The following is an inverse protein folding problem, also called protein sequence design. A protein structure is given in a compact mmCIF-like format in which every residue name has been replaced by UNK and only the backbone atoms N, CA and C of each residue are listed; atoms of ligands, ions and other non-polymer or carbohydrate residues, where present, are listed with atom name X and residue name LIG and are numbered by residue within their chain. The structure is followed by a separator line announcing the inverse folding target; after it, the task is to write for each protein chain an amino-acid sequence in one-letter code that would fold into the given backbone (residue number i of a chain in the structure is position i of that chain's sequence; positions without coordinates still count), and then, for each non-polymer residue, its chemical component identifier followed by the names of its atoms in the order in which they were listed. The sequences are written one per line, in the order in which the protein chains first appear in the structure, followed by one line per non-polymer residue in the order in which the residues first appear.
data_IF_598866984845
#
_entry.id   IF_598866984845
#
_cell.length_a   1.000
_cell.length_b   1.000
_cell.length_c   1.000
_cell.angle_alpha   90.00
_cell.angle_beta   90.00
_cell.angle_gamma   90.00
#
_symmetry.space_group_name_H-M   'P 1'
#
loop_
_entity.id
_entity.type
_entity.pdbx_description
1 polymer ?
#
# COMPACT_ATOMS: atom_id res chain seq x y z
N UNK A 1 3.80 10.47 10.61
CA UNK A 1 4.14 10.58 8.79
C UNK A 1 5.66 9.40 8.73
N UNK A 2 5.34 8.78 7.79
CA UNK A 2 6.59 8.11 7.49
C UNK A 2 7.52 8.67 6.47
N UNK A 3 6.26 8.81 5.35
CA UNK A 3 7.19 9.54 3.98
C UNK A 3 6.03 10.75 3.35
N UNK A 4 6.85 11.28 3.22
CA UNK A 4 5.26 12.20 1.60
C UNK A 4 6.50 13.03 0.89
N UNK A 5 5.91 12.65 -0.24
CA UNK A 5 6.20 13.38 -1.57
C UNK A 5 5.24 14.45 -2.33
N UNK A 6 5.33 15.17 -3.46
CA UNK A 6 4.57 15.66 -4.48
C UNK A 6 3.07 14.74 -4.37
N UNK A 7 2.97 13.47 -4.81
CA UNK A 7 2.07 13.29 -5.27
C UNK A 7 1.50 12.20 -4.07
N UNK A 8 1.98 11.60 -2.77
CA UNK A 8 1.76 10.63 -2.08
C UNK A 8 2.33 10.95 -0.37
N UNK A 9 1.33 10.07 0.36
CA UNK A 9 1.44 10.18 1.66
C UNK A 9 1.36 9.27 2.38
N UNK A 10 1.99 8.54 3.41
CA UNK A 10 2.88 7.47 4.03
C UNK A 10 2.28 7.43 5.56
N UNK A 11 1.76 6.87 6.04
CA UNK A 11 1.74 6.34 7.53
C UNK A 11 1.71 5.23 8.11
N UNK A 12 1.52 5.16 9.27
CA UNK A 12 1.90 3.66 10.34
C UNK A 12 -0.08 3.27 10.24
N UNK A 13 0.06 1.98 9.91
CA UNK A 13 -1.34 1.47 10.18
C UNK A 13 -1.29 1.50 11.93
N UNK A 14 -3.05 1.76 12.16
CA UNK A 14 -3.17 2.40 13.77
C UNK A 14 -3.34 0.98 14.34
N UNK A 15 -3.64 -0.05 14.03
CA UNK A 15 -4.10 -1.41 13.94
C UNK A 15 -3.16 -2.30 13.26
N UNK A 16 -1.73 -2.58 13.32
CA UNK A 16 -0.88 -2.96 12.28
C UNK A 16 -0.73 -4.49 12.86
N UNK A 17 -1.27 -5.50 11.61
CA UNK A 17 -0.61 -6.35 11.41
C UNK A 17 0.11 -7.64 10.91
N UNK A 18 1.52 -6.45 11.02
CA UNK A 18 2.96 -6.88 11.17
C UNK A 18 3.66 -6.26 11.98
N UNK A 19 4.93 -6.89 12.30
CA UNK A 19 5.80 -5.61 12.63
C UNK A 19 6.19 -3.84 12.06
N UNK A 20 6.15 -4.23 10.70
CA UNK A 20 6.27 -2.69 9.76
C UNK A 20 4.55 -3.32 8.98
N UNK A 21 3.78 -2.05 9.52
CA UNK A 21 2.74 -2.34 8.67
C UNK A 21 2.20 -0.26 8.07
N UNK A 22 2.74 0.04 7.14
CA UNK A 22 2.56 1.12 6.75
C UNK A 22 1.46 1.33 5.22
N UNK A 23 0.94 2.54 5.48
CA UNK A 23 -0.19 2.73 4.42
C UNK A 23 0.23 3.78 3.64
N UNK A 24 0.17 4.00 2.54
CA UNK A 24 0.53 4.85 1.29
C UNK A 24 -0.66 5.26 0.80
N UNK A 25 -0.92 6.31 0.70
CA UNK A 25 -2.16 7.27 -0.44
C UNK A 25 -1.39 8.33 -1.00
N UNK A 26 -2.04 7.88 -2.11
CA UNK A 26 -1.86 9.38 -3.07
C UNK A 26 -2.56 10.44 -2.64
N UNK A 27 -2.29 11.52 -2.89
CA UNK A 27 -2.91 13.11 -2.50
C UNK A 27 -4.14 13.26 -3.11
N UNK A 28 -4.06 12.65 -4.28
CA UNK A 28 -5.06 12.93 -5.47
C UNK A 28 -6.47 12.10 -4.32
N UNK A 29 -7.99 12.57 -4.81
CA UNK A 29 -8.77 12.00 -4.25
C UNK A 29 -9.76 10.53 -4.94
N UNK A 30 -8.43 9.49 -4.99
CA UNK A 30 -9.36 8.63 -5.46
C UNK A 30 -9.63 7.21 -4.82
N UNK A 31 -10.32 7.04 -5.02
CA UNK A 31 -11.48 6.09 -3.94
C UNK A 31 -11.15 4.73 -3.55
N UNK A 32 -9.98 3.69 -5.28
CA UNK A 32 -10.04 2.69 -4.79
C UNK A 32 -9.03 2.69 -6.16
N UNK A 33 -8.08 1.13 -6.08
CA UNK A 33 -7.61 1.62 -7.51
C UNK A 33 -8.08 1.16 -8.83
N UNK A 34 -9.31 1.16 -8.57
CA UNK A 34 -10.28 1.52 -9.93
C UNK A 34 -10.23 2.59 -10.39
N UNK A 35 -10.69 3.86 -10.04
CA UNK A 35 -10.52 4.66 -10.48
C UNK A 35 -9.63 5.79 -10.45
N UNK A 36 -8.48 5.13 -9.27
CA UNK A 36 -7.24 5.59 -9.97
C UNK A 36 -6.60 5.25 -11.11
N UNK A 37 -6.31 4.04 -11.70
CA UNK A 37 -6.25 3.76 -12.83
C UNK A 37 -6.80 4.02 -13.63
N UNK A 38 -7.46 4.55 -13.72
CA UNK A 38 -9.05 4.85 -14.98
C UNK A 38 -8.74 6.39 -15.18
N UNK A 39 -8.48 7.11 -14.11
CA UNK A 39 -9.04 8.21 -14.06
C UNK A 39 -7.22 9.28 -14.12
N UNK A 40 -6.44 8.62 -13.43
CA UNK A 40 -5.84 9.66 -12.59
C UNK A 40 -4.23 10.14 -14.01
N UNK A 41 -3.81 10.89 -13.94
CA UNK A 41 -2.60 11.36 -14.68
C UNK A 41 -1.80 9.77 -14.56
N UNK A 42 -0.60 10.46 -16.43
CA UNK A 42 0.49 9.12 -15.99
C UNK A 42 1.54 9.73 -15.35
N UNK A 43 1.32 10.95 -14.97
CA UNK A 43 2.55 11.50 -13.50
C UNK A 43 1.91 11.09 -12.25
N UNK A 44 0.47 11.30 -11.83
CA UNK A 44 0.16 10.82 -10.71
C UNK A 44 0.30 9.40 -10.53
N UNK A 45 -0.13 8.34 -11.65
CA UNK A 45 0.11 6.84 -11.03
C UNK A 45 1.56 6.56 -11.41
N UNK A 46 2.69 7.32 -12.05
CA UNK A 46 3.90 7.24 -11.63
C UNK A 46 4.59 7.35 -10.32
N UNK A 47 4.57 8.77 -9.90
CA UNK A 47 4.26 9.35 -9.10
C UNK A 47 4.26 8.43 -7.43
N UNK A 48 3.03 7.85 -7.50
CA UNK A 48 2.36 7.09 -6.33
C UNK A 48 3.22 5.62 -6.51
N UNK A 49 3.50 5.18 -7.83
CA UNK A 49 3.99 3.92 -7.86
C UNK A 49 5.49 3.92 -7.23
N UNK A 50 6.01 4.82 -7.67
CA UNK A 50 7.34 5.16 -7.59
C UNK A 50 7.53 5.35 -5.69
N UNK A 51 6.48 6.71 -5.49
CA UNK A 51 7.22 6.01 -3.78
C UNK A 51 6.57 5.70 -2.86
N UNK A 52 5.88 4.44 -3.09
CA UNK A 52 5.49 3.40 -2.57
C UNK A 52 6.89 2.50 -2.34
N UNK A 53 7.03 2.55 -3.57
CA UNK A 53 8.86 1.58 -3.87
C UNK A 53 9.75 2.84 -2.97
N UNK A 54 9.85 3.92 -2.72
CA UNK A 54 10.54 4.87 -2.22
C UNK A 54 10.18 4.47 -0.59
N UNK A 55 9.02 4.34 -0.18
CA UNK A 55 9.05 3.80 1.02
C UNK A 55 9.41 2.65 1.81
N UNK A 56 9.39 1.95 0.82
CA UNK A 56 10.00 0.26 1.40
C UNK A 56 11.85 0.63 1.33
N UNK A 57 12.40 1.26 0.77
CA UNK A 57 13.62 1.63 0.59
C UNK A 57 13.96 2.43 1.50
N UNK A 58 13.41 3.72 2.21
CA UNK A 58 13.77 4.52 3.07
C UNK A 58 13.40 3.59 4.63
N UNK A 59 12.68 2.10 4.54
CA UNK A 59 12.72 1.29 5.46
C UNK A 59 13.26 0.45 5.85
N UNK A 60 13.94 0.17 4.36
CA UNK A 60 15.02 -0.73 4.73
C UNK A 60 14.67 -1.97 4.61
N UNK A 61 13.49 -2.44 3.95
CA UNK A 61 12.51 -3.46 3.40
C UNK A 61 13.04 -4.53 2.25
N UNK A 62 14.04 -3.61 1.80
CA UNK A 62 14.17 -4.34 0.30
C UNK A 62 14.98 -5.89 0.23
N UNK A 63 16.41 -5.76 1.36
CA UNK A 63 17.06 -7.31 1.62
C UNK A 63 16.43 -8.35 2.02
N UNK A 64 15.27 -8.25 2.93
CA UNK A 64 14.28 -9.49 3.81
C UNK A 64 12.88 -9.18 2.61
N UNK A 65 12.82 -8.40 2.21
CA UNK A 65 11.35 -8.64 1.14
C UNK A 65 10.40 -8.05 1.99
N UNK A 66 9.18 -7.56 1.37
CA UNK A 66 8.11 -7.06 1.84
C UNK A 66 6.86 -7.16 0.79
N UNK A 67 5.59 -7.39 0.98
CA UNK A 67 4.02 -7.34 0.56
C UNK A 67 3.38 -6.14 0.39
N UNK A 68 3.05 -6.17 -0.72
CA UNK A 68 1.88 -5.03 -1.09
C UNK A 68 0.75 -5.71 -1.28
N UNK A 69 -0.18 -4.98 -0.60
CA UNK A 69 -1.84 -5.30 -0.75
C UNK A 69 -2.46 -4.28 -0.88
N UNK A 70 -3.19 -4.20 -2.43
CA UNK A 70 -4.40 -3.35 -2.41
C UNK A 70 -5.67 -3.26 -2.44
N UNK A 71 -6.75 -3.36 -1.75
CA UNK A 71 -8.16 -4.06 -1.58
C UNK A 71 -9.07 -2.92 -2.68
N UNK A 72 -9.47 -3.42 -3.03
CA UNK A 72 -10.74 -2.81 -4.07
C UNK A 72 -12.06 -3.24 -4.42
N UNK A 73 -12.65 -2.60 -3.61
CA UNK A 73 -14.61 -3.07 -3.44
C UNK A 73 -14.88 -4.25 -2.32
N UNK A 74 -15.96 -4.66 -2.47
CA UNK A 74 -16.52 -5.22 -1.62
C UNK A 74 -15.85 -6.64 -1.04
N UNK A 75 -16.01 -7.10 -2.13
CA UNK A 75 -15.34 -9.01 -2.04
C UNK A 75 -13.42 -8.84 -1.45
N UNK A 76 -13.35 -7.49 -1.51
CA UNK A 76 -11.76 -7.33 -1.02
C UNK A 76 -11.73 -7.02 0.80
N UNK A 77 -13.25 -6.66 0.54
CA UNK A 77 -13.39 -5.77 2.57
C UNK A 77 -12.34 -4.19 2.13
N UNK A 78 -12.94 -3.79 1.55
CA UNK A 78 -12.11 -2.43 1.44
C UNK A 78 -13.20 -1.56 2.21
N UNK A 79 -12.80 -0.89 3.12
CA UNK A 79 -13.54 -0.54 4.64
C UNK A 79 -13.44 1.20 4.41
N UNK A 80 -12.16 1.26 3.79
CA UNK A 80 -12.37 2.99 3.69
C UNK A 80 -12.35 3.62 2.14
N UNK A 81 -13.53 4.20 1.93
CA UNK A 81 -13.14 4.51 0.63
C UNK A 81 -11.77 6.15 -0.09
N UNK A 82 -10.38 5.33 0.29
CA UNK A 82 -10.12 6.35 -0.19
C UNK A 82 -8.13 5.35 -0.47
N UNK A 83 -7.81 5.38 -1.50
CA UNK A 83 -6.99 4.05 -1.92
C UNK A 83 -5.70 3.93 -1.18
N UNK A 84 -5.70 2.77 -1.23
CA UNK A 84 -4.04 2.97 -0.47
C UNK A 84 -3.54 1.43 -0.04
N UNK A 85 -2.18 1.83 -0.47
CA UNK A 85 -1.65 0.43 -0.44
C UNK A 85 -1.00 0.11 0.99
N UNK A 86 -1.00 -1.45 1.38
CA UNK A 86 -0.50 -1.72 2.49
C UNK A 86 0.60 -2.07 2.18
N UNK A 87 1.85 -2.07 3.11
CA UNK A 87 3.40 -2.28 3.31
C UNK A 87 3.27 -3.28 4.29
N UNK A 88 3.58 -4.33 4.15
CA UNK A 88 3.73 -5.53 5.36
C UNK A 88 4.98 -5.99 5.30
N UNK A 89 5.72 -5.93 6.54
CA UNK A 89 7.11 -6.70 6.41
C UNK A 89 7.59 -6.83 8.20
N UNK A 90 8.55 -6.76 8.44
CA UNK A 90 9.51 -7.42 9.57
C UNK A 90 9.19 -8.64 10.02
N UNK A 91 8.83 -9.87 9.08
CA UNK A 91 9.00 -11.11 9.37
C UNK A 91 8.18 -11.72 8.27
N UNK A 92 8.27 -12.87 8.26
CA UNK A 92 7.80 -14.16 7.21
C UNK A 92 6.12 -13.94 7.48
N UNK A 93 5.55 -13.65 6.18
CA UNK A 93 4.10 -13.27 6.16
C UNK A 93 3.21 -14.29 5.82
N UNK A 94 4.09 -15.25 5.62
CA UNK A 94 3.17 -16.75 5.24
C UNK A 94 2.39 -17.01 3.93
N UNK A 95 1.53 -17.66 3.20
CA UNK A 95 1.02 -17.35 2.28
C UNK A 95 0.34 -16.78 1.54
N UNK A 96 0.00 -16.40 0.48
CA UNK A 96 -0.53 -14.93 -0.19
C UNK A 96 -1.76 -15.06 0.92
N UNK A 97 -2.90 -15.93 0.74
CA UNK A 97 -3.87 -15.19 1.83
C UNK A 97 -4.40 -15.73 2.87
N UNK A 98 -4.63 -15.39 3.66
CA UNK A 98 -4.46 -15.50 5.24
C UNK A 98 -5.80 -16.55 5.42
N UNK A 99 -5.54 -17.45 6.16
CA UNK A 99 -6.46 -18.50 6.29
C UNK A 99 -6.76 -19.36 5.08
N UNK A 100 -5.85 -19.10 3.84
CA UNK A 100 -6.28 -20.01 2.40
C UNK A 100 -5.19 -20.93 2.44
N UNK A 101 -6.24 -22.25 1.87
CA UNK A 101 -5.17 -23.38 1.61
C UNK A 101 -3.90 -23.22 0.06
N UNK A 102 -4.37 -22.29 -0.50
CA UNK A 102 -3.93 -21.86 -1.87
C UNK A 102 -2.69 -20.72 -1.32
N UNK A 103 -1.72 -21.12 -0.47
CA UNK A 103 -0.99 -19.40 -0.48
C UNK A 103 -0.15 -18.92 -1.44
#
# INVERSE_FOLDING_TARGET
KVYEDEWSYAFEDINPQAPTHVLVIPKGKYRSWVDFTESASAEEIAGFIRAVGAVARELGLEDDGYRLLVNAGKNAHQMVPHLHVHVFAGRPLGPMLAGGANG
#
